data_IF_409995329901
#
_entry.id   IF_409995329901
#
_cell.length_a   1.000
_cell.length_b   1.000
_cell.length_c   1.000
_cell.angle_alpha   90.00
_cell.angle_beta   90.00
_cell.angle_gamma   90.00
#
_symmetry.space_group_name_H-M   'P 1'
#
loop_
_entity.id
_entity.type
_entity.pdbx_description
1 polymer ?
#
# COMPACT_ATOMS: atom_id res chain seq x y z
N UNK A 1 1.93 15.23 -1.52
CA UNK A 1 2.78 15.75 -2.61
C UNK A 1 4.05 14.74 -2.86
N UNK A 2 4.67 14.25 -1.74
CA UNK A 2 5.96 13.38 -1.96
C UNK A 2 5.67 11.95 -2.96
N UNK A 3 4.27 11.53 -2.36
CA UNK A 3 3.61 10.50 -3.05
C UNK A 3 3.65 10.19 -4.61
N UNK A 4 3.35 11.55 -5.26
CA UNK A 4 2.57 11.71 -6.48
C UNK A 4 4.26 12.70 -7.36
N UNK A 5 5.06 12.86 -6.36
CA UNK A 5 6.29 13.56 -7.15
C UNK A 5 7.21 12.51 -7.35
N UNK A 6 7.97 12.25 -8.43
CA UNK A 6 8.82 11.37 -8.86
C UNK A 6 10.10 12.37 -8.58
N UNK A 7 10.56 13.24 -7.42
CA UNK A 7 11.81 13.66 -6.85
C UNK A 7 11.80 12.33 -6.12
N UNK A 8 11.73 11.13 -5.65
CA UNK A 8 12.34 10.24 -4.90
C UNK A 8 13.10 9.09 -5.87
N UNK A 9 12.52 9.17 -7.39
CA UNK A 9 13.28 8.15 -8.09
C UNK A 9 14.69 8.58 -8.87
N UNK A 10 15.82 7.65 -8.72
CA UNK A 10 17.31 8.49 -9.51
C UNK A 10 17.09 9.79 -10.41
N UNK A 11 16.45 9.01 -11.24
CA UNK A 11 16.04 9.82 -12.80
C UNK A 11 15.09 10.97 -12.90
N UNK A 12 13.75 11.20 -11.80
CA UNK A 12 12.61 11.82 -11.35
C UNK A 12 11.66 11.82 -12.47
N UNK A 13 11.78 10.12 -12.95
CA UNK A 13 10.73 9.72 -14.09
C UNK A 13 9.76 8.93 -12.99
N UNK A 14 9.56 8.49 -11.71
CA UNK A 14 8.94 7.73 -11.25
C UNK A 14 8.76 8.03 -10.37
N UNK A 15 7.51 7.42 -9.37
CA UNK A 15 6.87 8.02 -8.06
C UNK A 15 6.04 6.84 -7.23
N UNK A 16 5.30 6.84 -6.15
CA UNK A 16 4.55 5.75 -5.54
C UNK A 16 3.55 5.87 -6.25
N UNK A 17 2.89 6.56 -6.89
CA UNK A 17 1.09 7.23 -7.75
C UNK A 17 2.00 6.40 -8.99
N UNK A 18 3.12 6.13 -9.11
CA UNK A 18 3.08 5.35 -10.79
C UNK A 18 3.00 4.04 -10.43
N UNK A 19 2.96 3.55 -9.50
CA UNK A 19 2.30 2.07 -9.38
C UNK A 19 0.75 2.20 -8.79
N UNK A 20 0.46 2.90 -7.85
CA UNK A 20 -0.32 3.31 -6.60
C UNK A 20 -1.61 4.34 -7.38
N UNK A 21 -2.22 3.91 -8.48
CA UNK A 21 -3.20 4.95 -8.44
C UNK A 21 -4.04 4.97 -7.64
N UNK A 22 -5.24 6.36 -7.57
CA UNK A 22 -5.87 6.70 -6.77
C UNK A 22 -7.38 6.20 -6.94
N UNK A 23 -7.10 6.08 -8.17
CA UNK A 23 -8.44 5.72 -9.15
C UNK A 23 -8.41 4.34 -9.17
N UNK A 24 -7.72 3.51 -9.01
CA UNK A 24 -7.86 1.83 -9.14
C UNK A 24 -7.51 1.20 -7.54
N UNK A 25 -7.90 2.53 -6.47
CA UNK A 25 -7.90 1.65 -5.14
C UNK A 25 -6.22 1.81 -4.91
N UNK A 26 -5.61 2.48 -5.07
CA UNK A 26 -4.19 2.51 -4.99
C UNK A 26 -2.84 1.34 -5.38
N UNK A 27 -3.96 0.41 -6.70
CA UNK A 27 -3.13 -0.14 -7.56
C UNK A 27 -2.55 0.25 -8.89
N UNK A 28 -2.09 -0.24 -10.10
CA UNK A 28 -1.91 0.08 -10.65
C UNK A 28 -2.94 -0.61 -12.13
N UNK A 29 -3.82 -1.90 -11.42
CA UNK A 29 -4.40 -2.63 -12.67
C UNK A 29 -3.60 -3.10 -13.62
N UNK A 30 -2.37 -3.50 -13.36
CA UNK A 30 -1.79 -4.34 -14.45
C UNK A 30 -1.34 -5.91 -13.60
N UNK A 31 -1.02 -6.90 -14.64
CA UNK A 31 -1.29 -8.12 -14.12
C UNK A 31 0.35 -8.08 -12.87
N UNK A 32 1.41 -7.33 -13.46
CA UNK A 32 2.65 -6.98 -13.06
C UNK A 32 2.89 -5.86 -13.47
N UNK A 33 3.52 -5.10 -12.14
CA UNK A 33 3.98 -3.17 -12.42
C UNK A 33 4.91 -3.44 -13.45
N UNK A 34 5.45 -2.08 -14.02
CA UNK A 34 6.10 -2.16 -14.98
C UNK A 34 7.80 -1.61 -14.54
N UNK A 35 8.65 -1.73 -14.14
CA UNK A 35 9.77 -0.91 -13.91
C UNK A 35 10.56 -0.03 -14.43
N UNK A 36 11.30 1.09 -13.88
CA UNK A 36 11.41 2.22 -14.52
C UNK A 36 12.25 1.84 -15.84
N UNK A 37 13.00 0.73 -16.14
CA UNK A 37 13.38 0.65 -17.30
C UNK A 37 12.31 -0.08 -18.60
N UNK A 38 11.12 -0.59 -18.15
CA UNK A 38 10.06 -0.61 -19.24
C UNK A 38 9.98 -1.89 -19.05
N UNK A 39 10.09 -2.93 -18.08
CA UNK A 39 10.09 -4.33 -18.05
C UNK A 39 9.06 -4.72 -17.04
N UNK A 40 8.05 -5.83 -17.22
CA UNK A 40 7.26 -6.55 -15.97
C UNK A 40 8.22 -6.70 -14.78
N UNK A 41 7.75 -6.70 -13.74
CA UNK A 41 8.30 -6.74 -12.60
C UNK A 41 7.59 -8.17 -11.88
N UNK A 42 8.38 -8.84 -11.27
CA UNK A 42 8.02 -10.28 -10.63
C UNK A 42 6.54 -10.71 -10.14
N UNK A 43 5.83 -9.16 -9.58
CA UNK A 43 4.55 -9.33 -8.96
C UNK A 43 3.62 -8.29 -8.86
N UNK A 44 2.39 -8.48 -8.85
CA UNK A 44 1.46 -7.20 -9.13
C UNK A 44 1.95 -6.39 -8.21
N UNK A 45 1.70 -5.03 -8.10
CA UNK A 45 1.24 -4.11 -7.58
C UNK A 45 0.12 -3.96 -6.02
N UNK A 46 0.32 -4.45 -4.79
CA UNK A 46 -0.93 -4.59 -4.08
C UNK A 46 -1.45 -3.29 -3.91
N UNK A 47 -2.52 -3.01 -3.30
CA UNK A 47 -3.32 -1.72 -2.74
C UNK A 47 -2.74 -1.38 -1.51
N UNK A 48 -2.80 -0.38 -1.76
CA UNK A 48 -2.01 0.79 -0.06
C UNK A 48 -3.34 1.12 0.40
N UNK A 49 -4.71 0.74 0.46
CA UNK A 49 -5.83 0.63 1.43
C UNK A 49 -6.05 0.06 2.46
N UNK A 50 -6.22 -0.14 3.83
CA UNK A 50 -5.80 -0.43 4.95
C UNK A 50 -4.36 -0.81 5.16
N UNK A 51 -3.65 -0.97 4.34
CA UNK A 51 -1.88 -1.59 4.75
C UNK A 51 -1.61 -1.33 5.59
N UNK A 52 -1.57 -0.41 6.17
CA UNK A 52 -1.12 0.24 7.63
C UNK A 52 -1.63 -0.62 9.17
N UNK A 53 -2.89 -1.51 8.33
CA UNK A 53 -3.01 -2.55 9.55
C UNK A 53 -2.59 -4.08 9.28
N UNK A 54 -1.47 -4.06 8.42
CA UNK A 54 -1.07 -5.56 7.94
C UNK A 54 0.38 -5.33 8.96
N UNK A 55 0.53 -6.01 9.59
CA UNK A 55 1.98 -6.92 10.38
C UNK A 55 2.79 -7.19 9.40
N UNK A 56 2.90 -7.14 8.65
CA UNK A 56 3.89 -7.67 7.46
C UNK A 56 3.45 -7.26 5.69
N UNK A 57 4.71 -6.96 5.22
CA UNK A 57 4.36 -6.13 3.97
C UNK A 57 5.37 -7.52 2.91
N UNK A 58 4.76 -6.88 1.81
CA UNK A 58 5.10 -7.72 0.66
C UNK A 58 4.33 -9.05 0.36
N UNK A 59 4.18 -9.55 -0.86
CA UNK A 59 3.59 -10.99 -0.94
C UNK A 59 4.31 -11.95 -0.19
N UNK A 60 5.85 -11.60 0.44
CA UNK A 60 6.18 -12.63 1.21
C UNK A 60 6.28 -12.51 2.55
N UNK A 61 5.73 -11.21 3.18
CA UNK A 61 5.95 -10.57 4.53
C UNK A 61 7.27 -10.76 5.19
N UNK A 62 8.42 -9.76 4.12
CA UNK A 62 9.93 -10.15 4.27
C UNK A 62 10.45 -9.03 5.08
N UNK A 63 9.29 -8.04 5.46
CA UNK A 63 9.49 -6.84 5.74
C UNK A 63 8.19 -6.75 6.78
N UNK A 64 8.63 -6.47 8.55
CA UNK A 64 7.43 -5.90 9.53
C UNK A 64 7.26 -4.54 9.41
N UNK A 65 8.03 -3.34 8.85
CA UNK A 65 7.71 -2.11 9.19
C UNK A 65 7.08 -1.44 8.39
N UNK A 66 6.04 -0.27 7.70
CA UNK A 66 6.02 0.05 6.55
C UNK A 66 7.18 1.03 5.91
N UNK A 67 7.56 1.28 7.22
CA UNK A 67 9.24 2.58 6.77
C UNK A 67 10.28 1.34 5.85
N UNK A 68 10.18 0.37 6.42
CA UNK A 68 11.31 -0.43 6.13
C UNK A 68 10.82 -1.11 4.28
N UNK A 69 9.47 -0.99 3.75
CA UNK A 69 9.03 -1.44 2.50
C UNK A 69 9.34 -0.25 1.81
N UNK A 70 9.04 1.09 2.13
CA UNK A 70 9.59 2.36 1.37
C UNK A 70 11.23 2.15 1.49
N UNK A 71 11.91 1.76 2.45
CA UNK A 71 13.33 1.87 1.92
C UNK A 71 13.64 0.61 0.62
N UNK A 72 13.24 0.03 0.91
CA UNK A 72 13.05 -1.63 -0.32
C UNK A 72 12.71 -0.95 -1.74
N UNK A 73 11.66 -0.53 -1.78
CA UNK A 73 11.46 0.49 -3.11
C UNK A 73 12.34 1.48 -3.71
N UNK A 74 13.35 2.27 -2.89
CA UNK A 74 13.83 3.60 -2.60
C UNK A 74 15.00 2.80 -3.08
N UNK A 75 15.61 1.49 -2.87
CA UNK A 75 17.02 0.83 -3.29
C UNK A 75 16.56 0.02 -4.11
N UNK A 76 15.31 -0.39 -4.80
CA UNK A 76 15.29 -1.68 -6.04
C UNK A 76 15.61 -0.83 -7.24
N UNK A 77 16.38 -1.53 -8.13
CA UNK A 77 17.38 -0.67 -9.16
C UNK A 77 16.12 -1.21 -10.44
N UNK A 78 14.93 -1.65 -10.27
CA UNK A 78 13.68 -1.80 -11.10
C UNK A 78 12.66 -0.71 -10.62
N UNK A 79 12.99 0.27 -9.62
CA UNK A 79 11.75 0.87 -9.09
C UNK A 79 12.66 1.96 -9.30
N UNK A 80 12.95 2.82 -7.69
CA UNK A 80 13.24 3.96 -7.54
C UNK A 80 14.80 4.11 -7.89
N UNK A 81 15.87 3.37 -7.72
CA UNK A 81 16.99 3.19 -8.47
C UNK A 81 17.48 4.27 -7.68
N UNK A 82 17.18 4.43 -6.30
CA UNK A 82 17.83 6.00 -5.38
C UNK A 82 18.36 5.23 -4.33
N UNK A 83 18.80 6.21 -3.02
CA UNK A 83 19.02 6.20 -1.93
C UNK A 83 18.78 7.41 -1.57
N UNK A 84 18.84 7.61 0.03
CA UNK A 84 18.11 8.62 1.01
C UNK A 84 19.05 9.88 1.03
N UNK A 85 20.53 10.14 0.92
CA UNK A 85 21.21 10.70 0.72
C UNK A 85 21.17 11.68 -0.59
N UNK A 86 20.83 11.15 -1.94
CA UNK A 86 20.25 11.53 -2.83
C UNK A 86 19.19 12.08 -2.98
N UNK A 87 17.91 11.74 -2.73
CA UNK A 87 16.94 11.54 -2.27
C UNK A 87 16.88 13.48 -1.23
N UNK A 88 17.03 13.39 -0.47
CA UNK A 88 17.68 14.21 0.91
C UNK A 88 18.43 15.30 -0.03
N UNK A 89 19.11 15.30 -0.54
CA UNK A 89 20.16 16.64 -1.47
C UNK A 89 19.51 17.16 -2.05
N UNK A 90 17.93 16.41 -2.94
CA UNK A 90 16.81 16.79 -4.39
C UNK A 90 16.38 17.65 -3.32
N UNK A 91 15.73 17.55 -1.91
CA UNK A 91 14.31 17.72 -1.55
C UNK A 91 14.77 19.01 -0.27
N UNK A 92 16.26 19.25 -0.09
CA UNK A 92 16.48 20.02 0.42
C UNK A 92 17.27 21.36 -0.49
N UNK A 93 17.04 20.96 -1.91
CA UNK A 93 17.90 21.90 -2.90
C UNK A 93 16.40 22.26 -3.51
N UNK A 94 15.23 22.07 -3.01
CA UNK A 94 14.07 22.97 -3.42
C UNK A 94 13.29 23.18 -2.62
N UNK A 95 13.38 24.69 -2.66
CA UNK A 95 12.70 25.81 -1.57
C UNK A 95 11.12 25.25 -1.05
N UNK A 96 10.41 24.95 -1.97
CA UNK A 96 9.25 23.88 -2.33
C UNK A 96 8.75 22.91 -0.90
N UNK A 97 10.24 22.60 -0.89
CA UNK A 97 10.40 20.86 0.18
C UNK A 97 10.95 21.59 1.14
N UNK A 98 12.01 22.36 1.11
CA UNK A 98 12.97 22.54 2.76
C UNK A 98 11.82 23.55 3.40
N UNK A 99 10.72 24.59 2.95
CA UNK A 99 10.04 24.75 3.51
C UNK A 99 8.93 24.07 4.19
N UNK A 100 8.61 23.25 3.51
CA UNK A 100 7.31 22.30 3.97
C UNK A 100 7.88 21.88 5.39
N UNK A 101 8.80 20.95 5.10
CA UNK A 101 9.38 20.28 5.85
C UNK A 101 9.89 20.97 7.05
N UNK A 102 10.44 21.99 6.78
CA UNK A 102 10.70 22.91 8.10
C UNK A 102 9.56 23.12 9.07
N UNK A 103 8.91 23.93 8.12
CA UNK A 103 7.38 23.87 9.24
C UNK A 103 6.56 23.08 9.73
N UNK A 104 6.86 21.25 9.18
CA UNK A 104 6.03 20.74 9.78
C UNK A 104 7.01 20.32 10.68
N UNK A 105 8.28 19.69 10.80
CA UNK A 105 9.13 19.17 11.35
C UNK A 105 9.72 19.51 12.26
N UNK A 106 10.02 21.11 12.11
CA UNK A 106 10.68 22.51 13.08
C UNK A 106 12.13 21.78 13.30
N UNK A 107 13.02 21.06 12.61
CA UNK A 107 14.15 20.56 12.90
C UNK A 107 15.34 21.63 12.91
N UNK A 108 15.75 21.89 14.63
CA UNK A 108 16.33 22.55 14.47
C UNK A 108 18.09 22.98 13.47
N UNK A 109 18.46 22.32 12.62
CA UNK A 109 19.45 22.10 11.79
C UNK A 109 18.54 22.54 10.28
N UNK A 110 17.56 22.81 10.12
CA UNK A 110 16.64 23.08 9.04
C UNK A 110 17.54 21.98 8.07
N UNK A 111 17.68 20.68 7.90
CA UNK A 111 17.78 19.89 7.43
C UNK A 111 16.75 18.45 7.37
N UNK A 112 16.56 18.29 6.13
CA UNK A 112 15.24 17.16 5.76
C UNK A 112 16.45 15.94 5.93
N UNK A 113 15.78 14.80 6.77
CA UNK A 113 15.95 13.49 7.18
C UNK A 113 15.49 12.41 6.96
N UNK A 114 15.74 11.42 6.50
CA UNK A 114 15.51 9.68 6.19
C UNK A 114 14.13 10.03 6.97
N UNK A 115 13.93 9.75 8.19
CA UNK A 115 13.05 9.58 8.74
C UNK A 115 11.46 10.74 8.81
N UNK A 116 11.70 11.88 8.19
CA UNK A 116 11.08 12.90 7.79
C UNK A 116 10.36 12.23 6.77
N UNK A 117 11.04 12.13 5.70
CA UNK A 117 10.43 11.47 4.33
C UNK A 117 9.93 10.07 4.82
N UNK A 118 10.04 9.01 5.42
CA UNK A 118 8.99 7.85 5.89
C UNK A 118 7.97 8.20 7.21
N UNK A 119 8.04 9.26 7.57
CA UNK A 119 6.92 9.61 8.25
C UNK A 119 6.17 10.58 7.01
N UNK A 120 6.25 11.39 6.54
CA UNK A 120 5.67 11.74 5.79
C UNK A 120 4.52 11.03 4.74
N UNK A 121 5.50 10.07 4.40
CA UNK A 121 4.67 8.76 3.32
C UNK A 121 3.77 8.19 4.22
N UNK A 122 4.40 7.70 5.41
CA UNK A 122 3.19 6.97 6.15
C UNK A 122 2.15 7.59 6.59
N UNK A 123 2.59 8.70 7.08
CA UNK A 123 1.01 9.48 7.48
C UNK A 123 -0.11 9.57 6.04
N UNK A 124 0.79 9.78 4.67
CA UNK A 124 -0.07 9.73 3.70
C UNK A 124 -0.95 8.73 3.69
N UNK A 125 -0.05 7.21 3.53
CA UNK A 125 -0.82 5.98 3.28
C UNK A 125 -1.80 5.67 4.82
N UNK A 126 -1.54 6.23 5.54
CA UNK A 126 -2.70 5.98 6.74
C UNK A 126 -3.58 6.94 6.27
N UNK A 127 -3.74 8.10 5.92
CA UNK A 127 -4.74 8.84 5.49
C UNK A 127 -5.69 8.41 4.30
N UNK A 128 -5.10 6.99 3.75
CA UNK A 128 -6.08 6.00 2.90
C UNK A 128 -7.78 5.63 3.18
N UNK A 129 -7.62 5.22 4.53
CA UNK A 129 -8.83 4.48 5.09
C UNK A 129 -9.84 5.35 5.33
N UNK A 130 -11.04 5.00 4.13
CA UNK A 130 -12.07 5.41 4.37
C UNK A 130 -13.19 4.38 5.41
N UNK A 131 -13.39 2.87 5.29
CA UNK A 131 -14.25 2.40 6.26
C UNK A 131 -15.52 2.63 6.01
N UNK A 132 -15.83 3.19 4.59
CA UNK A 132 -17.41 3.87 4.12
C UNK A 132 -17.65 2.80 2.91
N UNK A 133 -17.46 1.76 2.81
CA UNK A 133 -18.32 0.67 2.04
C UNK A 133 -19.63 0.52 2.41
N UNK A 134 -20.76 -0.11 1.43
CA UNK A 134 -21.98 -0.45 1.84
C UNK A 134 -22.04 -1.07 3.09
N UNK A 135 -21.03 -2.16 2.90
CA UNK A 135 -20.88 -3.24 4.37
C UNK A 135 -20.56 -2.61 5.58
N UNK A 136 -19.56 -1.56 5.79
CA UNK A 136 -19.08 -0.59 6.58
C UNK A 136 -19.76 0.19 7.36
N UNK A 137 -20.69 0.81 6.30
CA UNK A 137 -21.86 1.66 6.86
C UNK A 137 -23.29 0.60 7.51
N UNK A 138 -23.70 -0.40 7.01
CA UNK A 138 -24.03 -1.43 7.55
C UNK A 138 -23.62 -2.13 8.96
N UNK A 139 -22.51 -2.45 9.12
CA UNK A 139 -21.37 -2.55 10.69
C UNK A 139 -22.00 -1.56 10.96
N UNK A 140 -21.45 -0.10 10.99
CA UNK A 140 -21.62 0.80 11.50
C UNK A 140 -23.18 1.32 12.24
N UNK A 141 -23.80 0.64 11.75
CA UNK A 141 -25.68 1.52 11.72
C UNK A 141 -26.04 2.17 11.41
N UNK A 142 -25.01 3.28 10.12
CA UNK A 142 -25.18 3.69 9.43
C UNK A 142 -26.30 3.72 8.45
N UNK A 143 -26.72 2.41 8.02
CA UNK A 143 -26.81 1.85 6.89
C UNK A 143 -28.41 0.80 7.26
N UNK A 144 -29.41 0.78 7.69
CA UNK A 144 -30.37 0.03 8.24
C UNK A 144 -30.75 -1.72 7.48
N UNK A 145 -30.29 -1.24 5.89
CA UNK A 145 -30.14 -2.85 5.08
C UNK A 145 -29.06 -2.97 4.04
N UNK A 146 -29.15 -4.28 3.33
CA UNK A 146 -28.34 -5.12 2.13
C UNK A 146 -29.61 -5.11 1.28
N UNK A 147 -28.84 -5.32 0.45
CA UNK A 147 -29.54 -5.62 -1.09
C UNK A 147 -29.36 -7.65 -0.55
N UNK A 148 -30.54 -8.09 -1.39
CA UNK A 148 -30.36 -9.40 -0.92
C UNK A 148 -29.65 -10.05 -1.45
N UNK A 149 -28.76 -10.02 -2.45
CA UNK A 149 -27.64 -10.18 -3.12
C UNK A 149 -26.14 -10.29 -2.17
N UNK A 150 -25.84 -9.08 -1.61
CA UNK A 150 -24.82 -8.83 -0.88
C UNK A 150 -24.68 -9.42 0.67
N UNK A 151 -26.48 -10.09 1.08
CA UNK A 151 -26.27 -11.24 2.63
C UNK A 151 -26.57 -12.45 1.62
N UNK A 152 -26.90 -12.66 0.87
CA UNK A 152 -26.49 -14.04 0.22
C UNK A 152 -24.82 -14.16 0.03
N UNK A 153 -24.01 -13.62 -0.81
CA UNK A 153 -22.81 -13.64 -1.07
C UNK A 153 -21.92 -13.36 0.76
N UNK A 154 -22.20 -12.89 1.57
CA UNK A 154 -21.77 -12.63 2.81
C UNK A 154 -22.23 -13.77 3.74
N UNK A 155 -23.23 -14.16 3.59
CA UNK A 155 -23.28 -15.60 4.03
C UNK A 155 -22.55 -16.93 3.69
N UNK A 156 -22.43 -16.94 2.23
CA UNK A 156 -21.22 -17.83 1.28
C UNK A 156 -19.78 -17.60 2.05
N UNK A 157 -19.26 -16.48 1.84
CA UNK A 157 -18.17 -15.63 2.14
C UNK A 157 -17.85 -16.19 3.80
N UNK A 158 -18.58 -16.32 4.60
CA UNK A 158 -18.80 -16.41 6.12
C UNK A 158 -18.92 -18.27 6.52
N UNK A 159 -19.62 -18.74 5.33
CA UNK A 159 -20.10 -20.17 6.11
C UNK A 159 -19.67 -20.90 4.67
N UNK A 160 -20.31 -21.44 3.87
CA UNK A 160 -20.17 -22.60 2.90
C UNK A 160 -18.68 -22.62 2.13
N UNK A 161 -18.91 -21.35 1.58
CA UNK A 161 -17.18 -21.12 1.03
C UNK A 161 -15.99 -20.85 2.03
N UNK A 162 -15.73 -21.13 3.28
CA UNK A 162 -14.90 -20.59 4.19
C UNK A 162 -14.13 -19.78 3.86
N UNK A 163 -14.26 -18.65 2.96
CA UNK A 163 -13.50 -17.38 2.73
C UNK A 163 -13.35 -16.76 4.13
N UNK A 164 -13.87 -16.57 5.27
CA UNK A 164 -14.17 -15.52 6.61
C UNK A 164 -12.78 -16.66 7.05
N UNK A 165 -12.65 -17.58 6.91
CA UNK A 165 -11.54 -18.68 7.88
C UNK A 165 -9.90 -17.90 7.37
N UNK A 166 -10.08 -17.50 6.38
CA UNK A 166 -8.52 -16.74 6.22
C UNK A 166 -8.97 -15.21 5.82
N UNK A 167 -9.94 -14.53 5.16
CA UNK A 167 -10.24 -13.12 5.52
C UNK A 167 -11.04 -12.61 6.27
N UNK A 168 -10.45 -12.32 7.68
CA UNK A 168 -11.17 -11.95 8.98
C UNK A 168 -11.86 -10.75 8.69
N UNK A 169 -12.66 -10.09 9.36
CA UNK A 169 -13.53 -9.14 9.45
C UNK A 169 -12.41 -8.04 11.04
N UNK A 170 -12.64 -7.19 10.56
CA UNK A 170 -13.11 -5.97 9.56
C UNK A 170 -12.52 -5.97 8.15
N UNK A 171 -11.73 -5.86 7.97
CA UNK A 171 -10.57 -5.75 6.98
C UNK A 171 -10.48 -6.65 5.85
N UNK A 172 -11.36 -7.95 6.27
CA UNK A 172 -10.96 -8.68 5.12
C UNK A 172 -10.08 -9.24 4.41
N UNK A 173 -9.21 -9.56 5.30
CA UNK A 173 -7.82 -9.65 4.92
C UNK A 173 -7.02 -10.95 6.00
N UNK A 174 -5.94 -11.14 6.28
CA UNK A 174 -5.19 -12.23 6.79
C UNK A 174 -4.77 -11.86 7.96
N UNK A 175 -5.04 -10.51 8.74
CA UNK A 175 -4.80 -9.86 9.97
C UNK A 175 -5.59 -11.27 10.79
N UNK A 176 -5.16 -11.59 11.81
CA UNK A 176 -5.66 -12.97 12.49
C UNK A 176 -6.32 -12.53 14.00
N UNK A 177 -7.45 -12.22 14.02
CA UNK A 177 -8.38 -12.17 15.48
C UNK A 177 -7.76 -13.02 16.60
N UNK A 178 -8.22 -11.91 17.78
CA UNK A 178 -8.91 -11.19 18.06
C UNK A 178 -8.12 -9.88 18.42
N UNK A 179 -6.33 -10.21 18.68
CA UNK A 179 -5.66 -9.35 18.24
C UNK A 179 -5.22 -8.00 17.55
N UNK A 180 -5.59 -9.03 16.36
CA UNK A 180 -4.55 -8.52 14.70
C UNK A 180 -3.71 -8.13 14.84
N UNK A 181 -2.30 -8.38 15.62
CA UNK A 181 -0.76 -8.16 15.91
C UNK A 181 -0.11 -9.21 15.04
N UNK A 182 -1.05 -9.81 14.03
CA UNK A 182 -0.38 -10.68 13.15
C UNK A 182 -1.10 -11.20 11.60
N UNK A 183 -0.60 -11.51 10.84
CA UNK A 183 -1.11 -11.39 9.29
C UNK A 183 -0.41 -12.85 9.26
N UNK A 184 -1.30 -13.84 8.33
CA UNK A 184 -1.34 -15.45 8.28
C UNK A 184 -1.04 -15.09 6.77
N UNK A 185 0.41 -15.94 6.33
CA UNK A 185 0.59 -16.78 4.78
C UNK A 185 -0.04 -17.95 4.66
N UNK A 186 -0.61 -18.21 3.36
CA UNK A 186 -1.06 -19.28 3.09
C UNK A 186 -0.51 -19.72 1.81
N UNK A 187 -0.55 -20.96 1.11
CA UNK A 187 -0.23 -21.61 0.14
C UNK A 187 -0.87 -22.27 -0.77
N UNK A 188 -2.20 -21.36 -1.60
CA UNK A 188 -2.88 -22.02 -2.18
C UNK A 188 -2.88 -22.58 -3.51
N UNK A 189 -1.40 -22.61 -3.76
CA UNK A 189 -1.25 -23.47 -5.35
C UNK A 189 -1.65 -22.81 -6.08
N UNK A 190 -1.58 -21.54 -6.14
CA UNK A 190 -2.36 -20.89 -7.66
C UNK A 190 -1.25 -21.20 -8.80
N UNK A 191 -1.85 -21.13 -9.86
CA UNK A 191 -1.42 -21.45 -11.18
C UNK A 191 -0.26 -20.35 -11.82
N UNK A 192 0.76 -20.82 -12.09
CA UNK A 192 2.26 -20.16 -13.15
C UNK A 192 1.60 -19.78 -13.89
N UNK A 193 0.67 -20.56 -14.37
CA UNK A 193 0.21 -19.37 -15.79
C UNK A 193 -0.01 -18.06 -16.08
N UNK A 194 0.56 -17.90 -17.16
CA UNK A 194 0.68 -16.61 -17.51
C UNK A 194 -0.52 -16.24 -18.42
N UNK A 195 -1.91 -16.64 -18.83
CA UNK A 195 -3.09 -16.86 -19.86
C UNK A 195 -4.38 -16.62 -18.55
N UNK A 196 -4.77 -15.99 -18.91
CA UNK A 196 -5.99 -15.81 -18.31
C UNK A 196 -7.26 -17.31 -18.46
N UNK A 197 -7.13 -17.89 -17.28
CA UNK A 197 -8.31 -19.39 -16.97
C UNK A 197 -9.20 -18.78 -18.23
N UNK A 198 -9.83 -19.22 -18.82
CA UNK A 198 -10.90 -19.04 -19.56
C UNK A 198 -12.21 -20.02 -19.31
N UNK A 199 -12.62 -19.43 -18.47
CA UNK A 199 -13.79 -20.36 -17.89
C UNK A 199 -15.22 -19.87 -18.86
#
# INVERSE_FOLDING_TARGET
MLFFDPILSSDNRMSCASCHLPEKAFTDGMRTSISNTGHPLKRNSMTLNYAVYASGYFHDMRVKRLEDQFEHVVFSEDEFDSNYASIIDKLNKSPKYADRFQAIFQDPRSKIRNHHIDYALTAYVMSLNSFDSPVDQYFQGKREDLPAEIKRGFNLFTGKAACATCHFAPLFSGTVPPLYVESESEVLGVPNDKKPLLF
#
